data_IF_608277148300
#
_entry.id   IF_608277148300
#
_cell.length_a   1.000
_cell.length_b   1.000
_cell.length_c   1.000
_cell.angle_alpha   90.00
_cell.angle_beta   90.00
_cell.angle_gamma   90.00
#
_symmetry.space_group_name_H-M   'P 1'
#
loop_
_entity.id
_entity.type
_entity.pdbx_description
1 polymer ?
#
# COMPACT_ATOMS: atom_id res chain seq x y z
N UNK A 1 40.82 -12.93 56.48
CA UNK A 1 39.33 -13.66 56.30
C UNK A 1 38.84 -13.57 55.25
N UNK A 2 38.34 -14.50 54.25
CA UNK A 2 37.18 -14.52 53.76
C UNK A 2 36.26 -13.93 53.14
N UNK A 3 36.33 -13.85 52.00
CA UNK A 3 35.50 -14.45 50.68
C UNK A 3 34.32 -14.19 50.46
N UNK A 4 33.50 -13.69 49.93
CA UNK A 4 32.23 -13.43 49.01
C UNK A 4 31.90 -11.92 48.62
N UNK A 5 31.42 -11.58 47.50
CA UNK A 5 30.79 -12.63 46.85
C UNK A 5 30.36 -12.14 45.06
N UNK A 6 31.08 -12.78 44.60
CA UNK A 6 30.55 -11.94 42.25
C UNK A 6 29.35 -12.02 42.44
N UNK A 7 29.03 -10.66 42.19
CA UNK A 7 27.77 -10.45 41.36
C UNK A 7 28.13 -9.97 40.44
N UNK A 8 28.30 -10.18 38.67
CA UNK A 8 28.35 -9.25 37.88
C UNK A 8 27.03 -8.94 37.14
N UNK A 9 26.78 -7.88 37.04
CA UNK A 9 25.22 -7.31 36.73
C UNK A 9 26.12 -6.46 35.26
N UNK A 10 25.47 -7.31 34.16
CA UNK A 10 26.09 -6.36 33.22
C UNK A 10 25.08 -5.66 33.10
N UNK A 11 24.98 -3.80 33.17
CA UNK A 11 24.16 -3.50 32.53
C UNK A 11 24.88 -2.29 31.41
N UNK A 12 24.56 -2.76 30.01
CA UNK A 12 25.07 -2.04 29.01
C UNK A 12 23.88 -1.05 28.78
N UNK A 13 24.05 0.27 29.01
CA UNK A 13 23.71 1.49 28.95
C UNK A 13 23.99 1.29 27.45
N UNK A 14 23.11 1.53 26.51
CA UNK A 14 23.61 2.06 25.06
C UNK A 14 22.72 3.41 25.31
N UNK A 15 23.92 4.53 24.64
CA UNK A 15 23.99 5.56 24.20
C UNK A 15 23.08 6.14 23.14
N UNK A 16 21.72 6.93 23.22
CA UNK A 16 20.97 7.11 22.27
C UNK A 16 21.14 9.00 22.84
N UNK A 17 21.77 9.90 22.04
CA UNK A 17 21.71 10.92 22.05
C UNK A 17 22.12 10.86 20.56
N UNK A 18 20.64 11.61 19.38
CA UNK A 18 21.08 11.59 18.17
C UNK A 18 20.00 12.61 17.76
N UNK A 19 19.93 13.81 18.30
CA UNK A 19 18.89 14.84 17.97
C UNK A 19 19.15 15.19 16.54
N UNK A 20 18.50 14.46 15.46
CA UNK A 20 18.63 15.19 14.07
C UNK A 20 18.39 16.69 13.78
N UNK A 21 18.46 17.58 14.05
CA UNK A 21 18.49 19.20 13.44
C UNK A 21 18.11 18.65 11.84
N UNK A 22 17.11 19.32 11.34
CA UNK A 22 16.56 19.54 10.05
C UNK A 22 16.78 20.77 9.40
N UNK A 23 18.04 21.25 9.34
CA UNK A 23 18.50 22.59 8.56
C UNK A 23 18.07 22.38 7.36
N UNK A 24 16.53 22.42 6.49
CA UNK A 24 16.73 22.68 5.39
C UNK A 24 16.72 24.46 5.09
N UNK A 25 17.94 24.76 4.52
CA UNK A 25 18.32 26.03 4.04
C UNK A 25 16.72 26.69 2.83
N UNK A 26 16.47 27.04 2.55
CA UNK A 26 15.47 28.11 1.82
C UNK A 26 16.54 28.19 0.53
N UNK A 27 16.61 27.70 -0.51
CA UNK A 27 17.10 28.43 -1.91
C UNK A 27 16.25 29.49 -1.76
N UNK A 28 16.81 30.61 -2.38
CA UNK A 28 16.31 32.00 -2.87
C UNK A 28 16.23 31.91 -3.79
N UNK A 29 14.98 32.13 -4.21
CA UNK A 29 14.67 32.64 -5.85
C UNK A 29 14.09 34.27 -5.49
N UNK A 30 14.83 35.05 -5.91
CA UNK A 30 14.23 36.61 -5.68
C UNK A 30 13.88 36.61 -7.15
N UNK A 31 12.47 37.16 -7.52
CA UNK A 31 11.95 37.54 -8.33
C UNK A 31 10.78 38.45 -7.90
N UNK A 32 11.50 39.82 -8.36
CA UNK A 32 10.98 41.15 -8.29
C UNK A 32 9.70 41.16 -9.28
N UNK A 33 8.49 41.53 -8.42
CA UNK A 33 7.17 42.08 -9.81
C UNK A 33 5.96 41.95 -8.93
N UNK A 34 5.71 43.23 -8.44
CA UNK A 34 4.56 43.72 -8.71
C UNK A 34 2.91 43.14 -7.53
N UNK A 35 3.16 44.20 -6.65
CA UNK A 35 1.82 43.87 -5.53
C UNK A 35 0.99 44.65 -6.19
N UNK A 36 -0.70 43.65 -6.95
CA UNK A 36 -1.67 44.02 -6.90
C UNK A 36 -2.23 43.37 -5.80
N UNK A 37 -2.78 44.44 -4.85
CA UNK A 37 -3.72 44.68 -3.91
C UNK A 37 -5.21 44.26 -3.55
N UNK A 38 -4.84 43.16 -2.79
CA UNK A 38 -6.10 42.27 -3.05
C UNK A 38 -6.73 42.25 -1.68
N UNK A 39 -7.95 42.67 -1.67
CA UNK A 39 -8.44 43.08 -0.47
C UNK A 39 -9.07 41.57 0.31
N UNK A 40 -8.42 42.06 2.07
CA UNK A 40 -8.80 40.67 2.95
C UNK A 40 -10.26 40.65 3.29
N UNK A 41 -10.51 39.09 2.99
CA UNK A 41 -11.63 38.67 3.10
C UNK A 41 -11.36 37.54 3.96
N UNK A 42 -10.82 37.46 5.46
CA UNK A 42 -10.58 36.27 6.14
C UNK A 42 -12.14 35.64 6.67
N UNK A 43 -12.27 34.85 5.98
CA UNK A 43 -13.14 33.84 7.11
C UNK A 43 -12.02 32.45 7.34
N UNK A 44 -12.05 32.40 8.78
CA UNK A 44 -11.67 31.07 9.10
C UNK A 44 -11.75 29.54 8.32
N UNK A 45 -10.54 29.66 7.62
CA UNK A 45 -9.70 27.94 6.68
C UNK A 45 -9.94 27.15 7.91
N UNK A 46 -10.31 26.57 8.22
CA UNK A 46 -10.47 24.92 9.58
C UNK A 46 -9.56 24.27 8.84
N UNK A 47 -8.09 24.40 8.95
CA UNK A 47 -7.25 24.10 8.50
C UNK A 47 -6.80 22.11 8.84
N UNK A 48 -7.71 21.73 9.07
CA UNK A 48 -7.57 20.38 9.50
C UNK A 48 -8.53 19.20 8.97
N UNK A 49 -9.09 19.54 7.85
CA UNK A 49 -9.47 18.90 7.05
C UNK A 49 -8.82 18.27 5.43
N UNK A 50 -7.76 17.42 5.58
CA UNK A 50 -7.09 16.96 4.64
C UNK A 50 -8.14 15.74 4.04
N UNK A 51 -8.97 16.30 3.32
CA UNK A 51 -9.66 15.71 2.34
C UNK A 51 -9.31 14.79 1.98
N UNK A 52 -8.92 13.60 2.13
CA UNK A 52 -8.29 12.28 1.82
C UNK A 52 -9.48 11.71 0.90
N UNK A 53 -9.58 12.32 -0.14
CA UNK A 53 -10.01 12.80 -1.30
C UNK A 53 -10.46 10.92 -1.46
N UNK A 54 -11.65 10.84 -2.00
CA UNK A 54 -12.21 9.24 -1.74
C UNK A 54 -11.60 8.47 -2.42
N UNK A 55 -10.36 7.74 -2.90
CA UNK A 55 -9.89 7.50 -4.20
C UNK A 55 -10.35 6.82 -5.06
N UNK A 56 -9.86 7.25 -6.19
CA UNK A 56 -10.93 7.04 -7.51
C UNK A 56 -11.32 5.36 -7.55
N UNK A 57 -11.74 4.72 -7.34
CA UNK A 57 -11.78 3.47 -6.98
C UNK A 57 -13.19 2.61 -8.29
N UNK A 58 -12.97 3.34 -9.25
CA UNK A 58 -14.17 2.66 -10.58
C UNK A 58 -12.87 1.66 -11.73
N UNK A 59 -12.15 1.60 -11.45
CA UNK A 59 -11.37 0.97 -12.03
C UNK A 59 -11.25 -0.43 -11.58
N UNK A 60 -10.74 -0.45 -10.10
CA UNK A 60 -10.53 -1.41 -9.03
C UNK A 60 -12.07 -1.99 -8.45
N UNK A 61 -13.37 -1.53 -8.93
CA UNK A 61 -14.96 -1.93 -8.62
C UNK A 61 -15.07 -3.18 -9.99
N UNK A 62 -14.15 -2.51 -10.69
CA UNK A 62 -14.52 -3.49 -12.24
C UNK A 62 -13.97 -4.79 -11.65
N UNK A 63 -12.82 -5.26 -10.79
CA UNK A 63 -12.42 -6.51 -10.51
C UNK A 63 -13.32 -7.23 -9.77
N UNK A 64 -14.56 -6.91 -9.05
CA UNK A 64 -15.32 -7.55 -8.20
C UNK A 64 -15.44 -9.24 -8.82
N UNK A 65 -15.47 -10.53 -8.20
CA UNK A 65 -15.62 -11.61 -8.46
C UNK A 65 -14.85 -12.34 -8.74
N UNK A 66 -14.78 -13.33 -9.36
CA UNK A 66 -13.80 -14.72 -9.23
C UNK A 66 -12.81 -14.10 -10.51
N UNK A 67 -11.83 -14.85 -10.36
CA UNK A 67 -10.51 -14.80 -11.33
C UNK A 67 -9.93 -16.15 -11.70
N UNK A 68 -9.47 -17.11 -11.80
CA UNK A 68 -8.98 -17.88 -12.17
C UNK A 68 -7.39 -17.65 -12.49
N UNK A 69 -6.62 -18.79 -11.44
CA UNK A 69 -5.20 -19.09 -12.33
C UNK A 69 -5.25 -20.38 -12.49
N UNK A 70 -3.71 -20.95 -12.36
CA UNK A 70 -3.46 -22.42 -12.68
C UNK A 70 -3.57 -23.10 -12.09
N UNK A 71 -3.73 -24.88 -12.42
CA UNK A 71 -3.94 -25.54 -11.37
C UNK A 71 -4.65 -25.58 -9.83
N UNK A 72 -6.03 -24.69 -10.52
CA UNK A 72 -7.12 -24.42 -9.57
C UNK A 72 -6.84 -23.38 -8.43
N UNK A 73 -5.77 -22.55 -8.83
CA UNK A 73 -5.75 -20.98 -8.17
C UNK A 73 -6.68 -20.26 -8.30
N UNK A 74 -6.74 -19.47 -7.82
CA UNK A 74 -8.37 -18.73 -7.75
C UNK A 74 -8.06 -17.36 -6.83
N UNK A 75 -8.59 -15.88 -7.46
CA UNK A 75 -8.59 -15.21 -6.49
C UNK A 75 -10.36 -14.65 -6.85
N UNK A 76 -10.86 -14.35 -5.51
CA UNK A 76 -12.34 -13.58 -5.63
C UNK A 76 -12.05 -12.39 -4.84
N UNK A 77 -12.28 -11.69 -5.47
CA UNK A 77 -12.76 -10.00 -4.92
C UNK A 77 -13.88 -9.72 -5.05
N UNK A 78 -13.79 -9.36 -3.70
CA UNK A 78 -15.45 -8.69 -3.27
C UNK A 78 -15.36 -7.34 -2.43
N UNK A 79 -16.33 -6.55 -2.61
CA UNK A 79 -16.27 -4.88 -1.64
C UNK A 79 -16.59 -5.49 -0.23
N UNK A 80 -16.12 -4.49 0.58
CA UNK A 80 -15.93 -4.37 1.79
C UNK A 80 -17.26 -3.09 2.32
N UNK A 81 -17.07 -3.42 3.46
CA UNK A 81 -18.18 -2.49 3.99
C UNK A 81 -17.79 -1.14 3.95
N UNK A 82 -16.65 -0.70 3.68
CA UNK A 82 -16.12 1.08 3.14
C UNK A 82 -16.00 1.32 1.86
N UNK A 83 -16.14 2.13 1.07
CA UNK A 83 -16.25 3.12 0.14
C UNK A 83 -14.67 2.43 0.06
N UNK A 84 -14.42 1.67 -1.45
CA UNK A 84 -12.88 1.57 -2.02
C UNK A 84 -12.33 0.48 -1.33
N UNK A 85 -12.97 -0.32 -0.40
CA UNK A 85 -12.24 -1.57 0.59
C UNK A 85 -12.92 -2.58 -0.02
N UNK A 86 -12.30 -3.53 -0.55
CA UNK A 86 -12.30 -4.64 -0.96
C UNK A 86 -11.75 -5.78 0.21
N UNK A 87 -12.28 -7.46 0.31
CA UNK A 87 -12.14 -8.50 0.61
C UNK A 87 -11.56 -9.12 -0.90
N UNK A 88 -10.01 -9.91 -0.29
CA UNK A 88 -9.15 -10.85 -1.56
C UNK A 88 -9.53 -12.30 -0.59
N UNK A 89 -10.27 -13.07 -1.27
CA UNK A 89 -9.60 -14.23 -1.15
C UNK A 89 -8.63 -15.26 -2.22
N UNK A 90 -7.37 -15.43 -1.82
CA UNK A 90 -6.65 -15.95 -2.72
C UNK A 90 -6.63 -17.42 -2.29
N UNK A 91 -6.99 -18.56 -3.24
CA UNK A 91 -6.70 -19.90 -3.17
C UNK A 91 -5.24 -19.88 -3.96
N UNK A 92 -4.36 -20.40 -3.40
CA UNK A 92 -3.33 -21.13 -3.53
C UNK A 92 -3.00 -22.52 -3.43
N UNK A 93 -1.78 -23.52 -3.93
CA UNK A 93 -1.71 -24.86 -4.12
C UNK A 93 -1.54 -24.90 -2.08
N UNK A 94 -1.30 -24.36 -1.40
CA UNK A 94 -1.13 -24.31 -0.06
C UNK A 94 -2.12 -24.02 0.73
N UNK A 95 -3.06 -23.51 0.43
CA UNK A 95 -4.38 -22.97 1.25
C UNK A 95 -5.49 -22.48 0.80
N UNK A 96 -5.86 -21.69 1.21
CA UNK A 96 -6.84 -20.26 0.98
C UNK A 96 -6.30 -19.29 1.80
N UNK A 97 -6.69 -18.13 1.81
CA UNK A 97 -6.40 -17.28 3.01
C UNK A 97 -7.25 -15.80 2.29
N UNK A 98 -7.31 -14.64 3.03
CA UNK A 98 -8.12 -13.71 3.35
C UNK A 98 -7.59 -12.59 3.56
N UNK A 99 -7.71 -11.42 2.72
CA UNK A 99 -6.89 -10.37 3.02
C UNK A 99 -7.90 -8.84 2.71
N UNK A 100 -7.87 -8.10 3.40
CA UNK A 100 -8.26 -6.42 3.57
C UNK A 100 -7.79 -5.99 2.58
N UNK A 101 -7.77 -5.13 1.48
CA UNK A 101 -7.18 -4.20 0.32
C UNK A 101 -8.40 -3.27 0.36
N UNK A 102 -7.59 -1.86 -0.23
CA UNK A 102 -7.68 -0.80 -0.10
C UNK A 102 -7.12 -0.32 -1.56
N UNK A 103 -8.35 0.05 -2.83
CA UNK A 103 -8.34 0.77 -3.84
C UNK A 103 -7.53 1.86 -3.48
N UNK A 104 -6.54 2.11 -4.79
CA UNK A 104 -5.81 3.16 -4.84
C UNK A 104 -5.82 3.39 -6.32
N UNK A 105 -6.50 4.25 -7.28
CA UNK A 105 -6.81 4.10 -8.62
C UNK A 105 -6.45 2.94 -8.86
N UNK A 106 -5.59 2.62 -9.93
CA UNK A 106 -5.50 1.11 -10.49
C UNK A 106 -4.90 -0.09 -9.90
N UNK A 107 -5.14 0.05 -8.47
CA UNK A 107 -4.45 -0.98 -8.05
C UNK A 107 -4.94 -0.99 -6.24
N UNK A 108 -4.82 -2.90 -5.96
CA UNK A 108 -5.57 -3.13 -4.72
C UNK A 108 -4.37 -3.24 -3.81
N UNK A 109 -4.17 -2.32 -2.86
CA UNK A 109 -3.20 -2.58 -1.86
C UNK A 109 -3.55 -3.12 -0.44
N UNK A 110 -2.96 -4.37 -0.08
CA UNK A 110 -3.01 -4.97 1.05
C UNK A 110 -1.62 -5.46 1.75
N UNK A 111 -1.80 -5.87 2.72
CA UNK A 111 -0.65 -6.71 3.67
C UNK A 111 -0.69 -7.81 3.70
N UNK A 112 -0.08 -8.82 3.13
CA UNK A 112 0.77 -9.86 3.48
C UNK A 112 1.77 -10.55 4.18
N UNK A 113 1.89 -11.26 5.39
CA UNK A 113 2.87 -11.73 6.11
C UNK A 113 3.86 -10.30 6.53
N UNK A 114 2.75 -9.61 7.01
CA UNK A 114 3.18 -8.04 7.19
C UNK A 114 3.88 -6.85 6.19
N UNK A 115 3.79 -7.32 4.74
CA UNK A 115 4.37 -6.69 3.89
C UNK A 115 3.42 -5.89 3.16
N UNK A 116 3.68 -4.73 2.35
CA UNK A 116 2.59 -4.49 1.32
C UNK A 116 2.93 -5.27 0.55
N UNK A 117 1.88 -5.32 -0.38
CA UNK A 117 1.18 -6.39 -1.26
C UNK A 117 0.58 -5.20 -2.12
N UNK A 118 0.38 -5.50 -3.72
CA UNK A 118 -0.58 -4.96 -4.41
C UNK A 118 -0.99 -5.98 -5.78
N UNK A 119 -2.59 -5.98 -5.36
CA UNK A 119 -3.10 -6.59 -6.70
C UNK A 119 -3.62 -5.77 -7.80
N UNK A 120 -2.56 -5.81 -8.95
CA UNK A 120 -2.86 -5.21 -10.07
C UNK A 120 -3.41 -5.96 -11.49
N UNK A 121 -3.94 -4.65 -12.40
CA UNK A 121 -3.49 -5.24 -14.01
C UNK A 121 -2.64 -5.94 -14.59
N UNK A 122 -3.07 -7.02 -15.10
CA UNK A 122 -1.69 -7.88 -15.85
C UNK A 122 -2.41 -8.66 -17.34
N UNK A 123 -1.39 -8.84 -18.30
CA UNK A 123 -1.45 -9.77 -19.69
C UNK A 123 -0.76 -10.75 -18.65
N UNK A 124 -1.66 -12.06 -19.56
CA UNK A 124 -1.07 -13.69 -19.16
C UNK A 124 -0.22 -13.84 -19.23
N UNK A 125 0.69 -13.71 -20.11
CA UNK A 125 2.38 -13.13 -20.48
C UNK A 125 2.90 -12.98 -19.48
N UNK A 126 2.43 -11.17 -18.86
CA UNK A 126 3.26 -10.68 -17.20
C UNK A 126 3.40 -11.71 -16.18
N UNK A 127 2.34 -12.15 -15.74
CA UNK A 127 2.09 -13.71 -15.33
C UNK A 127 3.60 -14.15 -15.07
N UNK A 128 4.04 -15.15 -16.02
CA UNK A 128 5.30 -15.69 -16.21
C UNK A 128 4.29 -17.44 -16.54
N UNK A 129 3.07 -17.41 -16.23
CA UNK A 129 2.44 -18.77 -16.16
C UNK A 129 2.28 -18.94 -17.46
N UNK A 130 2.32 -20.37 -18.14
CA UNK A 130 2.73 -20.60 -19.20
C UNK A 130 1.01 -21.07 -20.16
N UNK A 131 -0.45 -21.15 -18.87
CA UNK A 131 -1.35 -21.41 -19.13
C UNK A 131 -2.09 -20.50 -18.93
N UNK A 132 -1.56 -19.12 -18.79
CA UNK A 132 -2.07 -17.64 -19.18
C UNK A 132 -2.03 -16.92 -20.29
N UNK A 133 -0.64 -17.55 -20.64
CA UNK A 133 -0.01 -16.57 -21.95
C UNK A 133 -0.88 -16.64 -23.36
N UNK A 134 -0.67 -15.23 -23.62
CA UNK A 134 -1.32 -14.55 -24.51
C UNK A 134 -2.95 -14.35 -23.73
N UNK A 135 -3.81 -14.78 -22.70
CA UNK A 135 -4.91 -13.57 -22.41
C UNK A 135 -4.57 -12.38 -21.55
N UNK A 136 -5.17 -11.30 -21.64
CA UNK A 136 -5.34 -10.22 -21.79
C UNK A 136 -6.21 -9.22 -20.59
N UNK A 137 -7.11 -9.74 -20.30
CA UNK A 137 -7.58 -9.89 -19.08
C UNK A 137 -7.44 -10.68 -17.43
N UNK A 138 -6.10 -9.86 -17.59
CA UNK A 138 -5.69 -10.67 -16.16
C UNK A 138 -5.20 -9.87 -14.62
N UNK A 139 -5.16 -9.90 -13.47
CA UNK A 139 -4.85 -9.51 -12.31
C UNK A 139 -3.62 -10.67 -11.86
N UNK A 140 -3.04 -9.74 -11.40
CA UNK A 140 -1.66 -10.17 -10.84
C UNK A 140 -0.89 -9.64 -9.36
N UNK A 141 -0.93 -10.65 -8.34
CA UNK A 141 0.02 -10.17 -7.13
C UNK A 141 1.87 -9.97 -7.26
N UNK A 142 1.96 -11.03 -7.91
CA UNK A 142 3.59 -10.96 -8.00
C UNK A 142 4.02 -11.96 -9.09
N UNK A 143 4.97 -12.11 -9.84
CA UNK A 143 5.30 -12.87 -10.90
C UNK A 143 5.26 -14.37 -9.99
N UNK A 144 4.47 -14.88 -11.09
CA UNK A 144 3.72 -16.33 -10.99
C UNK A 144 2.83 -16.33 -9.96
N UNK A 145 1.83 -16.00 -9.89
CA UNK A 145 0.64 -15.51 -9.16
C UNK A 145 -0.14 -14.36 -9.91
N UNK A 146 -0.25 -15.15 -10.98
CA UNK A 146 -1.45 -14.46 -12.21
C UNK A 146 -2.85 -15.08 -11.97
N UNK A 147 -4.02 -14.20 -12.26
CA UNK A 147 -5.22 -15.02 -12.51
C UNK A 147 -6.10 -14.03 -13.56
N UNK A 148 -6.58 -14.90 -14.32
CA UNK A 148 -7.65 -14.34 -15.64
C UNK A 148 -8.90 -14.70 -15.69
N UNK A 149 -9.61 -13.55 -16.65
CA UNK A 149 -10.64 -13.87 -16.88
C UNK A 149 -10.54 -14.24 -18.45
N UNK A 150 -11.90 -14.56 -19.18
CA UNK A 150 -11.80 -14.20 -20.69
C UNK A 150 -11.06 -13.46 -21.56
#
# INVERSE_FOLDING_TARGET
>A
MRHSLFLIAAAGLLAACGEKTADNAAGTNEALGNIEEVPANEEPVDANAVDMGAADTSVTDGWVGKWVGVEGLALDVAKADAPGSYTLKVTLLDGTSTYTGAGAGEVIRFTRDGKEATLRRATGDETGLKYLAGKKDCLMIQPSEGFCRD
#
